data_IF_508691150987
#
_entry.id   IF_508691150987
#
_cell.length_a   1.000
_cell.length_b   1.000
_cell.length_c   1.000
_cell.angle_alpha   90.00
_cell.angle_beta   90.00
_cell.angle_gamma   90.00
#
_symmetry.space_group_name_H-M   'P 1'
#
loop_
_entity.id
_entity.type
_entity.pdbx_description
1 polymer ?
#
# COMPACT_ATOMS: atom_id res chain seq x y z
N UNK A 1 54.55 10.88 -25.44
CA UNK A 1 53.42 9.79 -24.72
C UNK A 1 52.82 10.03 -23.55
N UNK A 2 51.65 10.23 -22.86
CA UNK A 2 50.97 10.02 -22.10
C UNK A 2 50.48 11.79 -21.89
N UNK A 3 48.92 11.74 -22.79
CA UNK A 3 48.14 12.52 -21.78
C UNK A 3 47.05 11.84 -21.06
N UNK A 4 47.38 12.04 -19.56
CA UNK A 4 46.25 11.48 -18.49
C UNK A 4 44.92 11.94 -19.12
N UNK A 5 44.02 10.94 -19.02
CA UNK A 5 42.64 11.34 -19.18
C UNK A 5 42.12 12.49 -18.04
N UNK A 6 41.44 13.36 -17.94
CA UNK A 6 40.27 13.53 -16.77
C UNK A 6 39.60 12.75 -16.51
N UNK A 7 38.98 12.52 -15.06
CA UNK A 7 37.88 12.19 -14.59
C UNK A 7 36.53 12.78 -15.04
N UNK A 8 35.91 11.72 -15.68
CA UNK A 8 34.36 12.88 -16.20
C UNK A 8 33.96 12.22 -15.10
N UNK A 9 33.31 14.08 -14.30
CA UNK A 9 32.37 13.83 -13.27
C UNK A 9 31.08 12.77 -13.98
N UNK A 10 30.62 12.34 -12.92
CA UNK A 10 29.04 11.54 -13.35
C UNK A 10 28.14 12.57 -13.12
N UNK A 11 27.47 12.74 -14.06
CA UNK A 11 26.03 13.53 -14.38
C UNK A 11 25.12 13.41 -13.50
N UNK A 12 24.87 14.19 -12.52
CA UNK A 12 24.14 14.34 -11.15
C UNK A 12 22.51 14.07 -11.80
N UNK A 13 22.36 12.87 -11.53
CA UNK A 13 20.67 12.40 -11.30
C UNK A 13 19.96 13.86 -11.10
N UNK A 14 19.22 13.96 -12.28
CA UNK A 14 18.13 15.40 -11.64
C UNK A 14 17.13 14.47 -10.68
N UNK A 15 16.80 15.03 -9.60
CA UNK A 15 15.81 14.40 -8.70
C UNK A 15 14.65 14.49 -9.09
N UNK A 16 14.20 13.08 -9.54
CA UNK A 16 12.37 12.95 -10.09
C UNK A 16 11.75 13.81 -8.99
N UNK A 17 11.13 14.98 -9.65
CA UNK A 17 9.82 16.12 -9.31
C UNK A 17 8.95 15.09 -9.14
N UNK A 18 8.06 14.34 -8.39
CA UNK A 18 6.78 13.20 -8.84
C UNK A 18 5.60 14.62 -8.67
N UNK A 19 4.73 14.71 -9.40
CA UNK A 19 3.46 15.29 -9.01
C UNK A 19 3.04 15.36 -7.36
N UNK A 20 2.58 16.65 -6.96
CA UNK A 20 2.00 16.72 -5.62
C UNK A 20 1.14 16.26 -5.14
N UNK A 21 0.51 15.00 -5.77
CA UNK A 21 -0.49 14.32 -5.41
C UNK A 21 -0.23 12.60 -5.23
N UNK A 22 1.56 12.39 -5.16
CA UNK A 22 2.67 11.54 -4.84
C UNK A 22 2.89 11.55 -3.19
N UNK A 23 2.06 11.19 -2.65
CA UNK A 23 2.54 10.90 -1.03
C UNK A 23 3.77 10.75 -0.91
N UNK A 24 4.48 10.64 0.44
CA UNK A 24 6.07 9.99 0.49
C UNK A 24 5.16 9.24 2.15
N UNK A 25 6.01 8.01 2.14
CA UNK A 25 5.29 7.36 3.82
C UNK A 25 6.12 8.64 4.95
N UNK A 26 5.30 9.04 5.90
CA UNK A 26 5.56 9.46 7.09
C UNK A 26 7.01 8.91 7.13
N UNK A 27 7.72 10.25 7.50
CA UNK A 27 8.95 9.38 7.97
C UNK A 27 9.37 8.72 9.49
N UNK A 28 9.95 7.69 9.28
CA UNK A 28 9.50 6.47 10.31
C UNK A 28 11.28 6.06 10.43
N UNK A 29 11.59 7.21 11.88
CA UNK A 29 12.41 6.70 12.67
C UNK A 29 12.34 5.20 13.70
N UNK A 30 12.64 3.78 13.18
CA UNK A 30 12.36 3.10 13.55
C UNK A 30 14.00 2.92 14.24
N UNK A 31 13.81 3.42 15.84
CA UNK A 31 14.60 2.79 16.38
C UNK A 31 14.62 1.37 16.97
N UNK A 32 15.57 0.85 17.48
CA UNK A 32 15.51 -0.72 17.76
C UNK A 32 14.76 -1.17 19.17
N UNK A 33 14.24 -0.19 19.75
CA UNK A 33 13.07 -0.15 20.88
C UNK A 33 11.75 -1.00 20.08
N UNK A 34 11.45 0.20 19.28
CA UNK A 34 10.27 0.07 18.42
C UNK A 34 9.96 -1.32 17.00
N UNK A 35 11.17 -1.75 16.78
CA UNK A 35 11.48 -3.00 16.03
C UNK A 35 11.18 -4.01 17.29
N UNK A 36 11.81 -4.54 17.91
CA UNK A 36 12.15 -5.18 18.70
C UNK A 36 10.43 -5.65 19.39
N UNK A 37 9.44 -4.09 19.80
CA UNK A 37 8.21 -4.31 20.48
C UNK A 37 7.13 -4.74 19.56
N UNK A 38 7.55 -4.29 18.01
CA UNK A 38 6.34 -4.74 17.15
C UNK A 38 6.35 -6.31 16.84
N UNK A 39 8.16 -6.56 16.90
CA UNK A 39 8.07 -8.09 16.79
C UNK A 39 7.61 -9.14 17.91
N UNK A 40 7.96 -8.51 19.26
CA UNK A 40 7.32 -9.26 20.72
C UNK A 40 5.92 -9.38 20.09
N UNK A 41 5.27 -8.48 20.11
CA UNK A 41 3.45 -8.07 19.78
C UNK A 41 3.08 -9.13 18.91
N UNK A 42 3.74 -8.63 17.66
CA UNK A 42 3.07 -10.13 16.38
C UNK A 42 3.23 -11.26 16.92
N UNK A 43 4.55 -11.90 17.36
CA UNK A 43 5.26 -13.46 17.88
C UNK A 43 3.57 -13.63 18.93
N UNK A 44 3.43 -12.59 20.25
CA UNK A 44 2.93 -13.02 21.21
C UNK A 44 1.17 -13.25 20.60
N UNK A 45 0.78 -12.46 19.36
CA UNK A 45 -0.53 -12.64 18.95
C UNK A 45 -0.25 -13.91 18.12
N UNK A 46 0.21 -14.37 17.36
CA UNK A 46 0.60 -15.19 16.28
C UNK A 46 0.45 -16.69 17.38
N UNK A 47 0.80 -16.77 18.80
CA UNK A 47 0.55 -18.05 19.69
C UNK A 47 -0.93 -17.93 19.50
N UNK A 48 -1.86 -17.25 19.67
CA UNK A 48 -3.19 -16.72 20.34
C UNK A 48 -4.34 -17.86 19.84
N UNK A 49 -4.07 -18.83 19.09
CA UNK A 49 -4.71 -19.45 18.40
C UNK A 49 -4.97 -19.16 17.24
N UNK A 50 -6.67 -19.55 16.64
CA UNK A 50 -7.10 -18.60 15.14
C UNK A 50 -7.73 -17.65 15.24
N UNK A 51 -7.00 -16.89 14.25
CA UNK A 51 -6.80 -15.49 13.65
C UNK A 51 -7.04 -14.67 14.74
N UNK A 52 -6.24 -14.50 15.65
CA UNK A 52 -6.56 -13.57 16.66
C UNK A 52 -6.51 -12.04 16.63
N UNK A 53 -7.03 -11.25 17.76
CA UNK A 53 -7.02 -9.84 17.11
C UNK A 53 -6.02 -9.07 17.90
N UNK A 54 -5.15 -8.35 17.55
CA UNK A 54 -4.37 -8.45 18.26
C UNK A 54 -4.31 -6.69 19.18
N UNK A 55 -4.04 -6.90 19.90
CA UNK A 55 -4.47 -6.06 20.94
C UNK A 55 -3.37 -5.13 20.78
N UNK A 56 -3.38 -4.02 20.45
CA UNK A 56 -2.28 -3.02 19.96
C UNK A 56 -2.31 -1.77 21.50
N UNK A 57 -1.85 -2.10 21.90
CA UNK A 57 -1.21 -1.28 22.95
C UNK A 57 -0.11 -0.28 23.30
N UNK A 58 0.87 -0.50 21.86
CA UNK A 58 1.98 -0.05 21.83
C UNK A 58 2.10 1.74 22.05
N UNK A 59 2.77 2.79 21.64
CA UNK A 59 2.87 3.94 22.04
C UNK A 59 2.85 4.38 20.73
N UNK A 60 3.22 3.61 19.62
CA UNK A 60 3.89 4.15 17.81
C UNK A 60 2.59 3.88 17.21
N UNK A 61 2.11 4.97 16.38
CA UNK A 61 1.11 4.56 15.48
C UNK A 61 1.16 2.84 14.81
N UNK A 62 -0.31 2.79 14.89
CA UNK A 62 -0.72 1.08 13.71
C UNK A 62 0.19 0.99 12.88
N UNK A 63 0.27 1.96 12.08
CA UNK A 63 0.47 1.84 10.44
C UNK A 63 2.51 1.42 10.44
N UNK A 64 2.99 2.45 11.46
CA UNK A 64 4.36 1.38 11.80
C UNK A 64 4.39 0.44 12.11
N UNK A 65 3.46 -0.19 12.97
CA UNK A 65 3.62 -1.70 13.10
C UNK A 65 2.98 -2.36 11.88
N UNK A 66 2.24 -1.96 11.15
CA UNK A 66 2.25 -2.81 10.05
C UNK A 66 3.09 -2.06 8.62
N UNK A 67 3.81 -1.43 8.99
CA UNK A 67 4.59 -1.58 8.07
C UNK A 67 6.19 -2.01 8.67
N UNK A 68 6.67 -2.23 9.82
CA UNK A 68 7.33 -3.04 9.96
C UNK A 68 6.81 -4.90 9.97
N UNK A 69 6.07 -5.21 9.77
CA UNK A 69 5.22 -6.26 9.34
C UNK A 69 5.69 -6.75 8.41
N UNK A 70 5.14 -5.70 6.91
CA UNK A 70 5.32 -6.03 5.53
C UNK A 70 6.92 -5.72 5.01
N UNK A 71 7.66 -5.19 5.67
CA UNK A 71 8.58 -5.10 5.29
C UNK A 71 9.66 -5.66 6.10
N UNK A 72 9.42 -6.71 7.37
CA UNK A 72 10.37 -7.24 8.13
C UNK A 72 9.61 -9.30 7.65
N UNK A 73 8.73 -9.63 7.62
CA UNK A 73 8.18 -10.21 7.89
C UNK A 73 7.31 -11.21 6.71
N UNK A 74 7.39 -12.35 6.64
CA UNK A 74 6.81 -12.75 5.06
C UNK A 74 5.15 -13.45 5.61
N UNK A 75 4.66 -11.55 5.69
CA UNK A 75 3.15 -11.63 5.58
C UNK A 75 2.71 -10.86 4.83
N UNK A 76 1.24 -11.19 4.12
CA UNK A 76 0.50 -10.46 3.37
C UNK A 76 -0.21 -9.72 4.15
N UNK A 77 -0.73 -8.29 3.33
CA UNK A 77 -1.73 -7.23 4.57
C UNK A 77 -2.37 -7.13 3.63
N UNK A 78 -4.10 -7.22 4.09
CA UNK A 78 -5.43 -7.28 3.80
C UNK A 78 -6.34 -6.17 4.38
N UNK A 79 -6.67 -5.09 3.73
CA UNK A 79 -7.71 -4.25 4.67
C UNK A 79 -9.37 -4.35 3.70
N UNK A 80 -10.62 -4.73 4.74
CA UNK A 80 -11.66 -4.40 5.10
C UNK A 80 -11.98 -4.00 5.84
N UNK A 81 -13.59 -3.69 5.27
CA UNK A 81 -14.95 -3.24 6.65
C UNK A 81 -15.02 -4.70 7.37
N UNK A 82 -15.07 -5.34 6.50
CA UNK A 82 -16.07 -7.13 7.88
C UNK A 82 -14.67 -7.91 8.28
N UNK A 83 -15.14 -7.45 9.63
CA UNK A 83 -14.41 -8.33 10.88
C UNK A 83 -14.33 -9.74 10.68
N UNK A 84 -15.33 -9.73 10.46
CA UNK A 84 -15.95 -11.68 10.35
C UNK A 84 -15.06 -12.54 9.30
N UNK A 85 -14.46 -12.40 8.68
CA UNK A 85 -13.94 -13.00 7.33
C UNK A 85 -13.52 -13.83 8.13
N UNK A 86 -13.33 -15.42 8.39
CA UNK A 86 -12.84 -16.61 8.50
C UNK A 86 -11.64 -16.87 7.03
N UNK A 87 -12.60 -17.03 6.16
CA UNK A 87 -11.67 -17.88 5.45
C UNK A 87 -11.76 -16.55 4.10
N UNK A 88 -10.70 -16.24 3.52
CA UNK A 88 -10.63 -15.75 1.98
C UNK A 88 -10.92 -15.96 0.74
N UNK A 89 -11.33 -16.18 -0.03
CA UNK A 89 -12.06 -16.74 -0.77
C UNK A 89 -11.49 -15.99 -2.01
N UNK A 90 -11.06 -16.35 -3.57
CA UNK A 90 -10.52 -15.37 -4.80
C UNK A 90 -12.15 -14.87 -5.03
N UNK A 91 -12.12 -13.84 -5.45
CA UNK A 91 -13.07 -13.31 -6.00
C UNK A 91 -13.14 -12.70 -7.92
N UNK A 92 -13.48 -12.56 -8.23
CA UNK A 92 -13.63 -11.10 -9.69
C UNK A 92 -13.81 -10.18 -8.95
N UNK A 93 -12.56 -9.50 -9.24
CA UNK A 93 -12.64 -8.08 -9.06
C UNK A 93 -12.42 -7.11 -10.30
N UNK A 94 -13.20 -5.80 -10.59
CA UNK A 94 -13.45 -5.28 -11.80
C UNK A 94 -12.72 -4.08 -11.68
N UNK A 95 -11.10 -4.58 -12.18
CA UNK A 95 -10.07 -3.24 -12.08
C UNK A 95 -9.98 -2.87 -13.50
N UNK A 96 -9.20 -1.96 -13.61
CA UNK A 96 -8.76 -1.53 -15.14
C UNK A 96 -7.11 -2.09 -15.50
N UNK A 97 -6.73 -2.24 -14.88
CA UNK A 97 -5.71 -3.01 -14.98
C UNK A 97 -5.74 -5.17 -14.91
N UNK A 98 -4.96 -5.92 -16.15
CA UNK A 98 -5.31 -7.19 -16.47
C UNK A 98 -5.07 -7.85 -14.77
N UNK A 99 -3.92 -7.37 -13.87
CA UNK A 99 -3.48 -7.94 -12.86
C UNK A 99 -4.71 -7.92 -11.76
N UNK A 100 -5.05 -6.86 -11.73
CA UNK A 100 -6.31 -6.45 -10.81
C UNK A 100 -7.54 -6.77 -11.24
N UNK A 101 -7.54 -7.26 -12.17
CA UNK A 101 -8.59 -7.70 -13.21
C UNK A 101 -9.25 -9.29 -12.89
N UNK A 102 -8.59 -10.05 -11.75
CA UNK A 102 -8.57 -11.64 -11.92
C UNK A 102 -9.20 -12.00 -10.55
N UNK A 103 -9.69 -12.93 -11.17
CA UNK A 103 -10.24 -14.04 -10.03
C UNK A 103 -9.65 -14.49 -8.68
N UNK A 104 -9.03 -13.94 -7.86
CA UNK A 104 -8.27 -13.69 -6.65
C UNK A 104 -8.49 -12.94 -5.62
N UNK A 105 -7.72 -13.22 -4.21
CA UNK A 105 -7.35 -12.84 -2.86
C UNK A 105 -6.66 -11.69 -3.32
N UNK A 106 -6.96 -10.39 -3.04
CA UNK A 106 -6.00 -8.91 -3.21
C UNK A 106 -5.23 -8.81 -1.93
N UNK A 107 -3.85 -8.51 -1.99
CA UNK A 107 -3.05 -8.33 -0.43
C UNK A 107 -2.02 -7.04 -0.92
N UNK A 108 -1.52 -6.66 -0.17
CA UNK A 108 -0.74 -5.36 0.11
C UNK A 108 0.47 -5.85 0.48
N UNK A 109 1.58 -5.48 0.28
CA UNK A 109 3.43 -5.85 0.51
C UNK A 109 3.62 -4.62 1.25
N UNK A 110 2.73 -3.61 1.48
CA UNK A 110 2.79 -2.42 2.41
C UNK A 110 2.30 -2.14 3.45
N UNK A 111 2.43 -1.62 4.54
CA UNK A 111 1.71 -1.19 5.40
C UNK A 111 0.54 -0.37 5.33
N UNK A 112 0.58 1.07 4.69
CA UNK A 112 -0.13 1.69 4.62
C UNK A 112 -1.51 1.43 3.51
N UNK A 113 -0.74 0.93 2.54
CA UNK A 113 -2.35 0.87 1.56
C UNK A 113 -3.46 -0.19 1.93
N UNK A 114 -3.42 -1.04 2.64
CA UNK A 114 -4.39 -1.80 3.05
C UNK A 114 -4.97 -1.11 4.15
N UNK A 115 -4.66 -0.23 5.09
CA UNK A 115 -5.33 0.92 5.67
C UNK A 115 -6.65 1.34 4.62
N UNK A 116 -5.76 2.02 3.88
CA UNK A 116 -7.00 2.64 3.29
C UNK A 116 -8.27 1.76 2.66
N UNK A 117 -8.27 1.08 2.50
CA UNK A 117 -9.49 -0.42 2.01
C UNK A 117 -9.88 -0.70 3.26
N UNK A 118 -9.39 -0.64 4.85
CA UNK A 118 -10.13 -0.85 5.61
C UNK A 118 -11.26 0.21 6.46
N UNK A 119 -10.80 1.45 6.20
CA UNK A 119 -11.67 3.09 6.29
C UNK A 119 -12.23 3.25 5.66
N UNK A 120 -11.89 3.02 4.20
CA UNK A 120 -13.13 3.72 3.24
C UNK A 120 -14.35 2.77 3.18
N UNK A 121 -15.52 3.67 3.74
CA UNK A 121 -16.88 2.36 3.37
C UNK A 121 -17.36 2.30 1.62
N UNK A 122 -16.55 1.50 1.28
CA UNK A 122 -17.22 0.86 -0.13
C UNK A 122 -19.00 1.43 -0.08
N UNK A 123 -19.66 0.98 0.94
CA UNK A 123 -21.19 1.10 0.66
C UNK A 123 -21.60 2.56 0.09
N UNK A 124 -20.62 3.52 0.27
CA UNK A 124 -20.99 5.00 0.31
C UNK A 124 -20.20 6.09 -0.52
N UNK A 125 -19.21 4.61 -1.02
CA UNK A 125 -18.42 5.53 -2.59
C UNK A 125 -18.32 4.35 -3.83
N UNK A 126 -18.57 5.02 -4.56
CA UNK A 126 -18.92 4.62 -6.22
C UNK A 126 -17.36 3.74 -6.41
N UNK A 127 -16.38 4.39 -6.37
CA UNK A 127 -15.04 4.03 -7.29
C UNK A 127 -13.89 4.73 -5.99
N UNK A 128 -13.35 3.93 -6.47
CA UNK A 128 -11.58 4.87 -6.06
C UNK A 128 -10.49 4.65 -6.74
N UNK A 129 -9.63 5.00 -6.67
CA UNK A 129 -8.62 5.53 -7.80
C UNK A 129 -6.85 5.77 -6.58
N UNK A 130 -6.40 4.49 -6.80
CA UNK A 130 -4.92 4.51 -5.80
C UNK A 130 -4.13 3.74 -6.39
N UNK A 131 -3.03 4.13 -5.81
CA UNK A 131 -1.77 3.33 -5.95
C UNK A 131 -0.36 3.37 -4.81
N UNK A 132 0.31 2.17 -4.55
CA UNK A 132 1.22 2.55 -3.96
C UNK A 132 2.60 1.61 -4.54
N UNK A 133 3.37 2.30 -5.10
CA UNK A 133 4.90 2.20 -5.35
C UNK A 133 5.97 2.59 -5.04
N UNK A 134 7.13 1.37 -5.59
CA UNK A 134 8.47 1.61 -5.38
C UNK A 134 8.99 1.72 -6.40
N UNK A 135 10.61 3.09 -6.98
CA UNK A 135 10.96 3.17 -7.94
C UNK A 135 12.08 2.50 -8.17
N UNK A 136 12.40 1.70 -8.74
CA UNK A 136 13.97 1.19 -9.06
C UNK A 136 15.00 1.71 -10.10
N UNK A 137 15.89 2.66 -9.53
CA UNK A 137 16.72 3.21 -10.37
C UNK A 137 17.79 2.14 -11.65
N UNK A 138 18.77 1.99 -12.49
CA UNK A 138 19.52 2.04 -13.41
C UNK A 138 21.00 1.10 -12.47
N UNK A 139 20.99 1.65 -11.36
CA UNK A 139 21.64 1.29 -10.38
C UNK A 139 21.35 0.55 -9.74
N UNK A 140 20.29 -0.22 -9.03
CA UNK A 140 19.17 -0.69 -7.77
C UNK A 140 18.55 -0.04 -6.79
N UNK A 141 18.96 1.00 -6.69
CA UNK A 141 18.77 1.98 -5.89
C UNK A 141 17.09 1.92 -6.02
N UNK A 142 16.98 1.89 -4.67
CA UNK A 142 14.79 2.08 -4.32
C UNK A 142 14.45 2.69 -3.87
N UNK A 143 13.36 3.97 -4.40
CA UNK A 143 13.20 5.16 -3.81
C UNK A 143 11.59 4.81 -3.64
N UNK A 144 10.93 6.07 -2.43
CA UNK A 144 9.35 5.21 -2.05
C UNK A 144 9.64 4.60 -0.59
N UNK A 145 8.31 4.17 -0.46
CA UNK A 145 7.59 4.23 -1.18
C UNK A 145 6.70 5.58 -1.54
N UNK A 146 6.06 5.44 -2.51
CA UNK A 146 5.10 6.51 -2.94
C UNK A 146 3.33 6.09 -3.14
N UNK A 147 2.72 6.91 -2.34
CA UNK A 147 1.16 6.84 -2.64
C UNK A 147 0.38 7.72 -3.23
N UNK A 148 -0.75 7.37 -3.64
CA UNK A 148 -1.77 8.12 -4.03
C UNK A 148 -3.22 7.37 -3.63
N UNK A 149 -3.96 8.04 -3.18
CA UNK A 149 -5.47 7.90 -2.52
C UNK A 149 -6.53 8.73 -2.84
N UNK A 150 -7.69 8.29 -3.62
CA UNK A 150 -8.61 8.59 -3.74
C UNK A 150 -9.77 8.15 -4.16
N UNK A 151 -10.87 8.70 -3.53
CA UNK A 151 -12.32 7.77 -4.00
C UNK A 151 -13.01 8.96 -4.85
N UNK A 152 -14.33 8.64 -5.21
CA UNK A 152 -15.68 9.60 -5.59
C UNK A 152 -15.49 10.80 -4.87
N UNK A 153 -15.29 11.88 -5.70
CA UNK A 153 -15.54 13.30 -5.37
C UNK A 153 -16.93 13.45 -4.54
N UNK A 154 -18.53 13.09 -5.05
CA UNK A 154 -19.60 13.12 -4.40
C UNK A 154 -19.22 12.61 -3.02
N UNK A 155 -19.10 11.75 -2.84
CA UNK A 155 -18.91 11.12 -2.02
C UNK A 155 -18.15 11.56 -0.34
N UNK A 156 -16.87 12.23 -0.78
CA UNK A 156 -15.71 12.35 0.08
C UNK A 156 -16.40 13.54 1.02
N UNK A 157 -17.48 14.65 0.37
CA UNK A 157 -17.56 15.44 1.21
C UNK A 157 -18.36 14.83 2.39
N UNK A 158 -19.33 13.62 2.26
CA UNK A 158 -19.78 12.99 3.47
C UNK A 158 -19.03 12.08 4.46
N UNK A 159 -17.76 12.46 4.14
CA UNK A 159 -16.21 11.58 5.57
C UNK A 159 -17.00 10.22 5.40
N UNK A 160 -16.72 9.04 3.87
CA UNK A 160 -17.60 8.17 3.39
C UNK A 160 -15.96 7.14 4.43
N UNK A 161 -16.31 7.50 5.93
CA UNK A 161 -15.12 6.59 6.63
C UNK A 161 -15.84 5.79 7.58
N UNK A 162 -14.87 4.56 8.08
CA UNK A 162 -15.49 2.77 8.68
C UNK A 162 -14.34 2.93 9.52
N UNK A 163 -14.60 2.24 10.60
CA UNK A 163 -13.63 1.76 11.34
C UNK A 163 -13.32 0.59 10.59
N UNK A 164 -12.73 -0.54 10.53
CA UNK A 164 -12.42 -1.76 9.66
C UNK A 164 -11.11 -2.35 10.13
N UNK A 165 -10.45 -3.26 9.78
CA UNK A 165 -9.73 -4.51 9.84
C UNK A 165 -8.74 -4.03 8.72
N UNK A 166 -7.36 -4.52 9.34
CA UNK A 166 -5.94 -5.13 8.36
C UNK A 166 -6.28 -6.54 8.57
N UNK A 167 -6.10 -7.66 8.04
CA UNK A 167 -5.84 -8.68 8.21
C UNK A 167 -4.45 -9.00 7.71
N UNK A 168 -3.53 -9.74 8.74
CA UNK A 168 -2.69 -10.90 8.53
C UNK A 168 -2.35 -12.06 7.33
N UNK A 169 -2.20 -12.09 6.78
CA UNK A 169 -2.21 -13.32 5.88
C UNK A 169 -0.79 -13.94 5.15
N UNK A 170 -0.94 -15.17 5.10
CA UNK A 170 0.46 -16.09 4.69
C UNK A 170 0.79 -15.40 3.36
N UNK A 171 2.06 -14.64 3.30
CA UNK A 171 2.33 -14.16 1.92
C UNK A 171 2.71 -15.19 0.98
N UNK A 172 2.95 -16.20 1.27
CA UNK A 172 3.81 -17.74 0.46
C UNK A 172 2.74 -18.31 -0.42
N UNK A 173 1.21 -17.82 -0.09
CA UNK A 173 0.44 -17.99 -0.83
C UNK A 173 -0.43 -17.35 -2.32
N UNK A 174 0.64 -16.19 -1.93
CA UNK A 174 0.16 -14.45 -3.40
C UNK A 174 1.70 -14.72 -4.18
N UNK A 175 1.17 -14.36 -5.23
CA UNK A 175 2.16 -13.77 -5.98
C UNK A 175 2.17 -11.88 -6.00
N UNK A 176 2.92 -11.52 -6.76
CA UNK A 176 3.27 -10.05 -6.59
C UNK A 176 3.25 -10.02 -8.09
N UNK A 177 2.40 -7.93 -8.21
CA UNK A 177 2.26 -8.05 -9.34
C UNK A 177 3.48 -8.38 -10.00
N UNK A 178 3.80 -8.05 -11.16
CA UNK A 178 4.92 -7.72 -12.03
C UNK A 178 5.13 -6.55 -12.16
N UNK A 179 6.48 -5.95 -12.33
CA UNK A 179 6.91 -4.55 -12.45
C UNK A 179 6.82 -4.31 -13.46
N UNK A 180 6.66 -2.74 -14.11
CA UNK A 180 6.49 -2.26 -14.83
C UNK A 180 7.51 -0.96 -15.66
N UNK A 181 8.24 -1.43 -16.66
CA UNK A 181 8.88 -0.27 -16.64
C UNK A 181 8.58 1.49 -17.16
N UNK A 182 9.03 2.29 -16.54
CA UNK A 182 8.60 3.24 -16.91
C UNK A 182 10.32 4.55 -17.02
N UNK A 183 10.60 4.82 -17.51
CA UNK A 183 11.66 5.39 -18.05
C UNK A 183 12.76 4.70 -18.02
N UNK A 184 14.02 5.36 -17.22
CA UNK A 184 14.91 4.87 -16.68
C UNK A 184 14.46 4.21 -15.40
N UNK A 185 13.35 4.04 -14.85
CA UNK A 185 12.83 3.02 -13.91
C UNK A 185 11.93 2.17 -13.87
N UNK A 186 12.19 1.22 -13.11
CA UNK A 186 11.52 -0.03 -12.82
C UNK A 186 10.38 0.31 -11.71
N UNK A 187 9.38 0.30 -12.05
CA UNK A 187 7.83 0.72 -11.07
C UNK A 187 7.58 -0.72 -10.19
N UNK A 188 7.79 -0.89 -9.16
CA UNK A 188 7.05 -2.30 -8.29
C UNK A 188 5.90 -1.52 -7.85
N UNK A 189 4.84 -2.38 -7.88
CA UNK A 189 3.45 -2.29 -7.01
C UNK A 189 3.68 -3.34 -5.95
N UNK A 190 3.39 -2.20 -5.28
CA UNK A 190 3.19 -3.27 -3.76
C UNK A 190 1.56 -4.42 -3.66
N UNK A 191 1.15 -4.71 -4.97
CA UNK A 191 0.05 -5.26 -5.25
C UNK A 191 0.25 -6.49 -5.19
N UNK A 192 -0.30 -7.41 -4.66
CA UNK A 192 -0.31 -8.97 -4.50
C UNK A 192 -1.62 -9.59 -4.59
N UNK A 193 -1.47 -10.80 -5.02
CA UNK A 193 -2.58 -11.62 -5.40
C UNK A 193 -2.30 -13.48 -5.73
N UNK A 194 -3.47 -14.03 -4.72
CA UNK A 194 -3.50 -15.08 -4.28
C UNK A 194 -4.90 -15.92 -5.23
N UNK A 195 -5.02 -17.17 -5.75
CA UNK A 195 -5.50 -18.10 -6.44
C UNK A 195 -5.99 -19.25 -5.34
N UNK A 196 -5.94 -19.04 -4.57
CA UNK A 196 -6.31 -20.22 -3.32
C UNK A 196 -6.98 -19.72 -2.36
N UNK A 197 -7.60 -20.20 -1.37
CA UNK A 197 -8.74 -19.88 0.05
C UNK A 197 -7.31 -19.57 0.68
N UNK A 198 -7.99 -18.68 1.66
CA UNK A 198 -6.44 -18.17 2.71
C UNK A 198 -7.02 -18.17 3.88
N UNK A 199 -6.64 -18.86 5.34
CA UNK A 199 -7.40 -18.43 6.80
C UNK A 199 -6.21 -17.24 7.09
N UNK A 200 -6.56 -16.18 7.71
CA UNK A 200 -6.08 -15.20 8.18
C UNK A 200 -5.35 -15.48 9.32
N UNK A 201 -3.96 -15.60 9.49
CA UNK A 201 -3.56 -15.34 10.80
C UNK A 201 -3.49 -14.79 11.75
N UNK A 202 -4.06 -13.12 12.03
CA UNK A 202 -4.35 -12.09 12.92
C UNK A 202 -4.82 -10.90 11.96
N UNK A 203 -5.74 -10.39 12.87
CA UNK A 203 -6.60 -8.78 12.57
C UNK A 203 -6.26 -7.97 13.23
N UNK A 204 -6.31 -6.84 12.83
CA UNK A 204 -5.83 -5.54 13.74
C UNK A 204 -6.89 -4.46 13.25
N UNK A 205 -7.70 -3.98 14.22
CA UNK A 205 -8.57 -3.01 14.00
C UNK A 205 -8.27 -1.82 13.49
N UNK A 206 -8.69 -1.04 12.75
CA UNK A 206 -7.94 0.17 11.99
C UNK A 206 -9.24 1.15 11.90
N UNK A 207 -8.52 2.17 12.86
CA UNK A 207 -9.83 3.43 12.74
C UNK A 207 -9.39 4.77 11.46
N UNK A 208 -10.58 5.57 11.06
CA UNK A 208 -10.00 6.62 10.22
C UNK A 208 -8.68 7.56 10.53
N UNK A 209 -8.86 7.80 12.24
CA UNK A 209 -7.36 8.17 12.63
C UNK A 209 -6.09 7.90 12.74
N UNK A 210 -6.35 6.14 12.43
CA UNK A 210 -5.16 5.66 12.48
C UNK A 210 -4.03 5.77 11.14
N UNK A 211 -4.85 6.30 10.18
CA UNK A 211 -4.62 6.34 8.79
C UNK A 211 -3.82 8.06 8.61
N UNK A 212 -2.42 8.06 8.27
CA UNK A 212 -1.81 9.11 8.24
C UNK A 212 -1.99 9.97 6.85
N UNK A 213 -2.93 9.46 6.31
CA UNK A 213 -3.16 10.38 4.63
C UNK A 213 -4.49 10.50 4.80
N UNK A 214 -5.44 10.63 5.74
CA UNK A 214 -6.82 10.54 5.90
C UNK A 214 -7.33 11.81 5.29
N UNK A 215 -6.24 13.32 5.65
CA UNK A 215 -6.61 14.61 4.61
C UNK A 215 -6.23 15.03 3.52
N UNK A 216 -5.25 13.64 3.05
CA UNK A 216 -4.62 13.77 2.13
C UNK A 216 -5.36 12.89 0.58
N UNK A 217 -6.68 12.45 0.84
CA UNK A 217 -7.20 11.50 0.15
C UNK A 217 -8.28 12.70 -0.43
N UNK A 218 -8.14 12.43 -2.11
CA UNK A 218 -8.71 13.18 -2.75
C UNK A 218 -9.60 13.02 -3.86
N UNK A 219 -10.30 13.47 -4.49
CA UNK A 219 -11.89 13.34 -4.92
C UNK A 219 -11.53 13.36 -6.16
N UNK A 220 -12.42 12.34 -6.99
CA UNK A 220 -11.94 12.01 -8.37
C UNK A 220 -13.37 12.52 -8.97
N UNK A 221 -13.67 12.14 -10.59
CA UNK A 221 -14.76 12.25 -10.89
C UNK A 221 -14.82 10.82 -11.70
N UNK A 222 -16.16 10.19 -11.22
CA UNK A 222 -16.40 8.63 -11.54
C UNK A 222 -16.19 8.27 -13.20
N UNK A 223 -17.00 9.50 -13.46
CA UNK A 223 -16.88 9.26 -15.51
C UNK A 223 -15.13 9.44 -15.96
N UNK A 224 -14.45 10.25 -15.09
CA UNK A 224 -13.07 10.39 -15.75
C UNK A 224 -12.03 9.51 -15.45
N UNK A 225 -12.19 8.38 -14.31
CA UNK A 225 -10.95 7.03 -14.06
C UNK A 225 -10.03 7.03 -14.64
N UNK A 226 -10.32 6.72 -15.91
CA UNK A 226 -9.01 6.61 -17.71
C UNK A 226 -8.13 7.81 -17.29
N UNK A 227 -8.74 9.03 -17.24
CA UNK A 227 -7.60 10.34 -16.97
C UNK A 227 -6.83 10.07 -15.95
N UNK A 228 -7.33 9.90 -14.67
CA UNK A 228 -6.59 9.85 -13.30
C UNK A 228 -5.49 9.04 -13.30
N UNK A 229 -6.24 7.63 -13.80
CA UNK A 229 -5.02 5.84 -13.94
C UNK A 229 -4.35 6.96 -15.26
N UNK A 230 -4.13 7.18 -15.95
CA UNK A 230 -3.40 7.66 -17.16
C UNK A 230 -2.71 8.78 -16.23
N UNK A 231 -2.65 9.78 -15.66
CA UNK A 231 -1.99 10.85 -14.72
C UNK A 231 -0.97 9.70 -13.93
N UNK A 232 -1.95 9.30 -13.11
CA UNK A 232 -0.46 8.59 -12.38
C UNK A 232 0.56 7.43 -13.21
N UNK A 233 0.19 6.91 -14.23
CA UNK A 233 0.85 5.78 -15.24
C UNK A 233 1.94 6.94 -15.78
N UNK A 234 1.33 7.86 -16.12
CA UNK A 234 2.26 8.71 -16.76
C UNK A 234 3.16 10.02 -16.07
N UNK A 235 2.60 10.24 -14.87
CA UNK A 235 3.34 11.17 -13.70
C UNK A 235 2.75 12.67 -14.72
N UNK A 236 2.20 12.82 -14.90
CA UNK A 236 1.29 14.22 -15.12
C UNK A 236 0.48 14.59 -14.20
N UNK A 237 0.47 16.28 -14.43
CA UNK A 237 -0.35 16.68 -12.92
C UNK A 237 -2.18 16.25 -12.58
N UNK A 238 -2.32 16.21 -11.98
CA UNK A 238 -3.88 15.62 -11.21
C UNK A 238 -4.66 16.67 -12.45
N UNK A 239 -6.10 15.62 -13.28
CA UNK A 239 -6.85 16.53 -13.99
C UNK A 239 -7.61 16.91 -12.72
N UNK A 240 -8.04 18.17 -13.59
CA UNK A 240 -9.20 19.36 -12.52
C UNK A 240 -10.36 18.68 -13.17
#
# INVERSE_FOLDING_TARGET
MATSPTAAHPQGVTPMVLPDYWLTRPGANYDEEAQAAFDALLDTTLAGGDCPTIRYTLPWAKWRFLCHVADHRDIALHGSGNGDIALFEPRQSNDLNDFGNRNAIYAASDGLWPMFFAIVDRERVDSVSNACVRLVDETGGVHGPYYVFSISRSALASQPWRTGWVYLLPRQTFSAQPSLAFGSFEVQIAQLAGDVPVEPLAKLMITPEDFPFLAQIRGHDDHRLQEYATAMQTGTPWPD
#
